data_IF_029735831290
#
_entry.id   IF_029735831290
#
_cell.length_a   1.000
_cell.length_b   1.000
_cell.length_c   1.000
_cell.angle_alpha   90.00
_cell.angle_beta   90.00
_cell.angle_gamma   90.00
#
_symmetry.space_group_name_H-M   'P 1'
#
loop_
_entity.id
_entity.type
_entity.pdbx_description
1 polymer ?
#
# COMPACT_ATOMS: atom_id res chain seq x y z
N UNK A 1 35.21 -10.01 -30.29
CA UNK A 1 33.89 -10.24 -28.96
C UNK A 1 33.07 -8.91 -28.80
N UNK A 2 31.32 -8.98 -28.70
CA UNK A 2 30.80 -8.03 -28.01
C UNK A 2 30.29 -8.05 -26.69
N UNK A 3 30.60 -6.98 -25.97
CA UNK A 3 30.74 -6.60 -24.36
C UNK A 3 28.77 -6.15 -25.02
N UNK A 4 27.73 -6.94 -24.49
CA UNK A 4 26.52 -5.97 -23.87
C UNK A 4 26.81 -5.25 -22.71
N UNK A 5 26.34 -4.05 -22.22
CA UNK A 5 26.45 -3.11 -21.29
C UNK A 5 25.42 -2.72 -21.42
N UNK A 6 24.65 -3.21 -20.16
CA UNK A 6 23.05 -2.87 -19.80
C UNK A 6 23.12 -1.00 -19.50
N UNK A 7 22.34 -0.65 -19.92
CA UNK A 7 22.52 0.85 -19.92
C UNK A 7 21.94 1.45 -18.29
N UNK A 8 22.61 2.42 -17.66
CA UNK A 8 22.48 3.18 -16.65
C UNK A 8 20.59 3.35 -16.85
N UNK A 9 19.84 3.38 -15.25
CA UNK A 9 18.83 3.60 -15.07
C UNK A 9 18.24 4.99 -14.95
N UNK A 10 17.04 5.30 -15.88
CA UNK A 10 16.57 6.70 -16.13
C UNK A 10 15.80 7.18 -14.87
N UNK A 11 15.84 8.12 -14.47
CA UNK A 11 14.73 8.67 -13.59
C UNK A 11 13.42 9.13 -14.31
N UNK A 12 12.28 8.86 -13.86
CA UNK A 12 11.07 9.00 -14.39
C UNK A 12 10.71 10.80 -13.49
N UNK A 13 10.23 11.54 -14.61
CA UNK A 13 8.99 12.40 -13.85
C UNK A 13 7.81 12.08 -13.50
N UNK A 14 7.84 12.18 -11.91
CA UNK A 14 6.33 12.41 -11.16
C UNK A 14 5.31 13.18 -11.66
N UNK A 15 4.14 12.61 -11.70
CA UNK A 15 3.24 13.46 -12.44
C UNK A 15 2.84 14.62 -11.68
N UNK A 16 2.22 15.90 -11.46
CA UNK A 16 1.49 16.59 -10.42
C UNK A 16 0.52 15.64 -9.78
N UNK A 17 -0.51 15.23 -10.49
CA UNK A 17 -1.79 14.78 -10.00
C UNK A 17 -1.53 13.65 -8.76
N UNK A 18 -0.54 12.60 -9.14
CA UNK A 18 0.32 11.75 -7.60
C UNK A 18 0.82 12.75 -6.85
N UNK A 19 1.15 13.67 -6.99
CA UNK A 19 1.70 14.63 -5.83
C UNK A 19 1.17 15.41 -5.10
N UNK A 20 -0.39 15.68 -5.73
CA UNK A 20 -1.36 16.24 -5.07
C UNK A 20 -1.70 15.34 -4.63
N UNK A 21 -2.24 14.15 -4.63
CA UNK A 21 -2.69 13.16 -4.29
C UNK A 21 -2.44 12.63 -2.57
N UNK A 22 -1.17 12.52 -3.03
CA UNK A 22 -0.05 12.23 -1.58
C UNK A 22 -0.08 13.70 -0.85
N UNK A 23 0.14 14.60 -1.08
CA UNK A 23 -0.19 16.16 -0.22
C UNK A 23 -1.22 16.11 0.55
N UNK A 24 -2.23 16.29 -0.70
CA UNK A 24 -3.77 15.76 0.68
C UNK A 24 -3.83 14.98 1.34
N UNK A 25 -3.12 13.36 1.43
CA UNK A 25 -2.86 12.30 2.38
C UNK A 25 -2.30 12.63 3.45
N UNK A 26 -1.04 13.35 3.46
CA UNK A 26 0.04 13.98 4.11
C UNK A 26 -0.75 14.75 4.90
N UNK A 27 -1.44 15.83 4.14
CA UNK A 27 -1.92 16.96 5.11
C UNK A 27 -2.35 16.60 6.58
N UNK A 28 -3.42 15.54 6.67
CA UNK A 28 -3.91 15.34 7.60
C UNK A 28 -3.83 14.17 8.64
N UNK A 29 -2.93 13.14 7.93
CA UNK A 29 -1.89 11.94 8.14
C UNK A 29 -1.70 12.02 9.96
N UNK A 30 -0.21 13.55 10.19
CA UNK A 30 0.32 12.95 11.18
C UNK A 30 -0.13 13.05 12.40
N UNK A 31 -1.78 14.12 12.71
CA UNK A 31 -2.11 13.77 13.93
C UNK A 31 -3.38 12.55 14.00
N UNK A 32 -3.91 12.25 12.71
CA UNK A 32 -4.52 10.88 12.35
C UNK A 32 -3.70 9.98 13.32
N UNK A 33 -2.45 9.89 12.58
CA UNK A 33 -1.51 8.21 13.03
C UNK A 33 -1.73 8.77 14.56
N UNK A 34 -1.45 9.82 15.02
CA UNK A 34 -1.49 9.25 16.59
C UNK A 34 -2.65 8.59 17.37
N UNK A 35 -3.60 8.96 16.74
CA UNK A 35 -4.93 8.86 17.61
C UNK A 35 -5.12 7.24 16.45
N UNK A 36 -4.82 6.74 15.31
CA UNK A 36 -4.73 5.18 15.15
C UNK A 36 -3.91 4.66 15.87
N UNK A 37 -2.58 4.90 15.96
CA UNK A 37 -2.00 4.22 17.33
C UNK A 37 -2.02 3.99 18.47
N UNK A 38 -2.96 4.80 18.89
CA UNK A 38 -3.38 5.04 20.55
C UNK A 38 -4.63 4.03 20.72
N UNK A 39 -5.13 4.31 19.46
CA UNK A 39 -6.55 3.40 19.33
C UNK A 39 -6.58 2.08 18.91
N UNK A 40 -5.81 1.72 18.20
CA UNK A 40 -5.47 0.29 17.38
C UNK A 40 -4.49 -0.85 17.84
N UNK A 41 -3.41 0.57 18.28
CA UNK A 41 -2.01 0.00 18.86
C UNK A 41 -1.43 -0.10 17.51
N UNK A 42 0.10 -0.66 17.73
CA UNK A 42 1.15 -0.68 16.78
C UNK A 42 0.59 -1.81 15.94
N UNK A 43 0.01 -1.90 14.77
CA UNK A 43 -0.08 -3.22 14.09
C UNK A 43 1.19 -3.90 13.59
N UNK A 44 1.15 -5.23 14.07
CA UNK A 44 2.28 -6.32 13.14
C UNK A 44 1.50 -7.16 13.05
N UNK A 45 1.44 -7.15 11.59
CA UNK A 45 0.67 -8.42 11.08
C UNK A 45 1.65 -9.12 10.22
N UNK A 46 1.75 -10.66 11.34
CA UNK A 46 2.30 -11.93 11.14
C UNK A 46 2.32 -12.40 9.75
N UNK A 47 2.68 -12.45 9.00
CA UNK A 47 2.68 -13.04 7.42
C UNK A 47 1.37 -13.98 7.12
N UNK A 48 1.31 -14.34 7.96
CA UNK A 48 0.30 -15.41 8.39
C UNK A 48 -1.07 -15.58 8.72
N UNK A 49 -0.80 -14.51 9.99
CA UNK A 49 -1.93 -14.35 10.75
C UNK A 49 -3.00 -13.15 9.77
N UNK A 50 -2.53 -12.15 9.37
CA UNK A 50 -3.41 -11.56 8.52
C UNK A 50 -4.45 -12.02 6.92
N UNK A 51 -4.16 -13.55 7.16
CA UNK A 51 -4.44 -14.38 5.83
C UNK A 51 -6.41 -14.35 6.61
N UNK A 52 -7.06 -14.13 5.68
CA UNK A 52 -8.35 -14.71 6.35
C UNK A 52 -8.23 -16.13 5.48
N UNK A 53 -8.38 -17.45 6.37
CA UNK A 53 -8.06 -18.58 5.78
C UNK A 53 -9.70 -18.85 4.71
N UNK A 54 -9.43 -18.75 3.54
CA UNK A 54 -10.35 -18.73 2.64
C UNK A 54 -11.33 -18.51 3.41
N UNK A 55 -12.27 -17.73 3.19
CA UNK A 55 -13.74 -17.36 3.67
C UNK A 55 -14.47 -18.14 1.84
N UNK A 56 -14.72 -19.07 2.16
CA UNK A 56 -15.73 -19.84 0.90
C UNK A 56 -16.67 -18.96 0.52
N UNK A 57 -16.84 -18.00 -0.24
CA UNK A 57 -17.65 -17.02 -0.81
C UNK A 57 -19.24 -18.25 -0.64
N UNK A 58 -20.09 -18.20 0.21
CA UNK A 58 -21.35 -18.78 0.08
C UNK A 58 -22.01 -17.90 -1.02
N UNK A 59 -22.05 -18.73 -2.11
CA UNK A 59 -23.34 -18.52 -3.46
C UNK A 59 -24.48 -17.79 -2.75
N UNK A 60 -24.99 -16.93 -3.05
CA UNK A 60 -26.80 -17.30 -2.56
C UNK A 60 -27.40 -18.31 -3.64
N UNK A 61 -27.42 -19.37 -3.12
CA UNK A 61 -28.71 -20.07 -3.77
C UNK A 61 -29.79 -19.39 -3.53
N UNK A 62 -29.80 -18.96 -5.20
CA UNK A 62 -31.07 -18.60 -5.90
C UNK A 62 -32.48 -20.31 -5.90
N UNK A 63 -33.49 -19.20 -5.26
CA UNK A 63 -34.50 -20.10 -5.02
C UNK A 63 -35.31 -19.76 -5.93
#
# INVERSE_FOLDING_TARGET
MAITVTPPATARSHSPARSACAARCSATSDEEQAVSTVTAGPWSPKVYESRPETTAAAFPVAW
#
